data_IF_771486275683
#
_entry.id   IF_771486275683
#
_cell.length_a   1.000
_cell.length_b   1.000
_cell.length_c   1.000
_cell.angle_alpha   90.00
_cell.angle_beta   90.00
_cell.angle_gamma   90.00
#
_symmetry.space_group_name_H-M   'P 1'
#
loop_
_entity.id
_entity.type
_entity.pdbx_description
1 polymer ?
#
# COMPACT_ATOMS: atom_id res chain seq x y z
N UNK A 1 -5.92 25.49 -2.69
CA UNK A 1 -6.42 23.88 -2.01
C UNK A 1 -5.65 23.04 -3.11
N UNK A 2 -4.91 21.65 -2.72
CA UNK A 2 -4.00 21.00 -4.04
C UNK A 2 -4.98 19.38 -4.39
N UNK A 3 -4.82 19.54 -5.97
CA UNK A 3 -4.90 18.19 -6.78
C UNK A 3 -4.11 16.64 -6.12
N UNK A 4 -4.53 16.68 -5.62
CA UNK A 4 -3.83 15.18 -5.27
C UNK A 4 -3.84 13.90 -5.98
N UNK A 5 -3.17 12.83 -5.79
CA UNK A 5 -3.30 11.45 -6.13
C UNK A 5 -2.55 10.22 -5.21
N UNK A 6 -3.25 9.43 -5.00
CA UNK A 6 -2.95 8.14 -4.38
C UNK A 6 -2.62 7.10 -5.25
N UNK A 7 -1.82 6.85 -5.45
CA UNK A 7 -1.58 5.13 -6.01
C UNK A 7 -1.91 4.53 -5.09
N UNK A 8 -2.52 2.91 -5.37
CA UNK A 8 -2.86 2.23 -4.86
C UNK A 8 -2.68 0.66 -5.66
N UNK A 9 -2.85 -0.70 -5.07
CA UNK A 9 -3.16 -1.57 -5.97
C UNK A 9 -4.34 -1.87 -6.69
N UNK A 10 -4.08 -2.25 -8.27
CA UNK A 10 -5.55 -2.56 -8.82
C UNK A 10 -6.29 -2.74 -8.21
N UNK A 11 -7.48 -3.00 -7.71
CA UNK A 11 -8.81 -3.44 -6.82
C UNK A 11 -9.13 -2.51 -5.90
N UNK A 12 -7.67 -1.92 -5.46
CA UNK A 12 -7.78 -1.51 -3.76
C UNK A 12 -8.43 -0.05 -3.78
N UNK A 13 -8.92 0.61 -4.71
CA UNK A 13 -9.25 1.61 -5.16
C UNK A 13 -10.58 2.27 -4.24
N UNK A 14 -11.30 2.02 -4.03
CA UNK A 14 -12.30 2.03 -2.79
C UNK A 14 -11.99 1.85 -1.56
N UNK A 15 -10.65 0.89 -0.93
CA UNK A 15 -10.80 1.29 0.28
C UNK A 15 -9.50 2.00 0.74
N UNK A 16 -8.64 2.84 -0.64
CA UNK A 16 -8.20 3.85 -0.40
C UNK A 16 -8.82 5.19 -0.09
N UNK A 17 -9.89 5.24 -1.11
CA UNK A 17 -10.96 6.22 -1.05
C UNK A 17 -11.56 5.93 0.27
N UNK A 18 -11.98 5.29 0.53
CA UNK A 18 -12.54 5.23 2.27
C UNK A 18 -11.90 6.07 3.08
N UNK A 19 -10.41 5.11 3.04
CA UNK A 19 -9.32 5.75 4.49
C UNK A 19 -8.93 7.02 3.78
N UNK A 20 -9.14 8.13 2.80
CA UNK A 20 -9.01 9.35 2.48
C UNK A 20 -10.29 9.93 2.90
N UNK A 21 -11.41 9.45 2.95
CA UNK A 21 -12.52 10.14 3.67
C UNK A 21 -12.61 10.15 4.78
N UNK A 22 -12.20 8.81 5.83
CA UNK A 22 -11.50 9.21 6.64
C UNK A 22 -10.70 10.05 7.60
N UNK A 23 -9.78 10.55 6.72
CA UNK A 23 -9.01 11.27 7.35
C UNK A 23 -9.72 12.92 6.50
N UNK A 24 -10.73 12.81 6.35
CA UNK A 24 -11.52 14.24 5.97
C UNK A 24 -11.44 14.91 4.46
N UNK A 25 -10.62 13.99 3.80
CA UNK A 25 -10.52 14.51 2.09
C UNK A 25 -11.93 14.31 1.49
N UNK A 26 -11.48 15.44 0.46
CA UNK A 26 -13.26 15.09 -0.58
C UNK A 26 -12.51 14.72 -1.86
N UNK A 27 -12.78 13.21 -2.33
CA UNK A 27 -12.43 12.55 -3.58
C UNK A 27 -12.76 13.55 -4.72
N UNK A 28 -11.74 13.39 -5.80
CA UNK A 28 -11.99 13.97 -7.14
C UNK A 28 -11.85 12.77 -8.43
N UNK A 29 -12.75 11.41 -8.23
CA UNK A 29 -13.05 10.02 -8.99
C UNK A 29 -11.60 9.39 -8.75
N UNK A 30 -11.76 7.99 -9.64
CA UNK A 30 -10.90 7.40 -9.24
C UNK A 30 -10.55 7.24 -11.11
N UNK A 31 -9.36 6.00 -10.62
CA UNK A 31 -8.92 5.51 -12.18
C UNK A 31 -8.19 4.20 -11.66
N UNK A 32 -7.88 3.25 -12.59
CA UNK A 32 -7.27 1.91 -12.26
C UNK A 32 -5.95 2.30 -11.10
N UNK A 33 -5.69 1.68 -10.08
CA UNK A 33 -4.34 1.63 -9.17
C UNK A 33 -4.74 3.39 -8.90
N UNK A 34 -4.80 4.24 -9.16
CA UNK A 34 -5.44 5.85 -8.62
C UNK A 34 -6.68 6.73 -8.63
N UNK A 35 -6.64 7.10 -6.88
CA UNK A 35 -7.35 7.70 -6.45
C UNK A 35 -7.00 9.13 -6.17
N UNK A 36 -8.14 10.05 -6.57
CA UNK A 36 -7.60 11.72 -6.75
C UNK A 36 -8.74 11.84 -6.04
N UNK A 37 -7.89 13.03 -5.17
CA UNK A 37 -8.28 14.09 -3.82
C UNK A 37 -8.23 15.25 -3.75
N UNK A 38 -8.95 16.23 -3.24
CA UNK A 38 -8.49 17.65 -2.98
C UNK A 38 -8.00 17.32 -1.53
N UNK A 39 -7.35 18.65 -1.10
CA UNK A 39 -6.21 18.46 0.35
C UNK A 39 -5.46 20.31 -0.02
N UNK A 40 -5.77 20.88 1.45
CA UNK A 40 -4.86 21.85 2.20
C UNK A 40 -3.36 21.39 1.74
N UNK A 41 -2.47 22.41 2.58
CA UNK A 41 -1.38 22.14 2.39
C UNK A 41 -0.84 21.19 3.10
N UNK A 42 -1.58 20.64 4.60
CA UNK A 42 -0.89 20.05 5.43
C UNK A 42 -1.46 18.08 5.03
N UNK A 43 -2.51 18.26 3.66
CA UNK A 43 -2.61 17.17 3.00
C UNK A 43 -1.43 16.63 2.36
N UNK A 44 -0.52 17.17 1.78
CA UNK A 44 0.96 16.78 1.00
C UNK A 44 1.37 16.13 2.13
N UNK A 45 1.75 16.58 3.53
CA UNK A 45 2.44 15.61 4.08
C UNK A 45 1.35 14.71 4.76
N UNK A 46 0.30 14.94 5.32
CA UNK A 46 -0.46 14.33 6.56
C UNK A 46 -1.08 12.74 5.86
N UNK A 47 -1.27 13.03 4.11
CA UNK A 47 -1.61 12.01 3.53
C UNK A 47 -0.27 10.63 3.29
N UNK A 48 1.12 11.44 3.25
CA UNK A 48 2.00 10.64 3.71
C UNK A 48 2.38 9.70 4.60
N UNK A 49 1.92 10.19 5.50
CA UNK A 49 2.49 9.80 7.10
C UNK A 49 1.13 8.79 7.29
N UNK A 50 -0.19 9.28 7.36
CA UNK A 50 -1.37 8.45 7.48
C UNK A 50 -1.95 7.12 6.65
N UNK A 51 -1.93 7.89 4.94
CA UNK A 51 -2.42 6.67 4.49
C UNK A 51 -1.93 5.11 4.17
N UNK A 52 -2.43 4.18 4.77
CA UNK A 52 -2.06 2.46 5.22
C UNK A 52 -1.96 1.80 3.84
N UNK A 53 -3.09 2.39 2.89
CA UNK A 53 -3.31 1.08 1.63
C UNK A 53 -2.90 2.27 0.73
N UNK A 54 -2.47 3.27 0.31
CA UNK A 54 -1.47 4.09 -0.75
C UNK A 54 0.16 3.94 -0.61
N UNK A 55 0.53 3.43 -1.84
CA UNK A 55 1.92 3.00 -2.47
C UNK A 55 2.95 4.37 -2.27
N UNK A 56 2.25 5.22 -3.07
CA UNK A 56 2.59 6.90 -2.83
C UNK A 56 1.72 7.54 -3.38
N UNK A 57 1.77 9.02 -2.59
CA UNK A 57 0.81 10.39 -2.83
C UNK A 57 1.78 10.96 -3.90
N UNK A 58 1.05 11.82 -4.58
CA UNK A 58 1.31 12.49 -5.74
C UNK A 58 0.92 14.30 -5.43
N UNK A 59 1.30 15.03 -5.82
CA UNK A 59 1.11 16.51 -5.90
C UNK A 59 0.83 16.31 -7.27
N UNK A 60 -0.29 16.82 -7.99
CA UNK A 60 -0.83 17.43 -9.62
C UNK A 60 -0.32 18.72 -9.99
N UNK A 61 1.06 18.86 -10.54
CA UNK A 61 1.32 19.94 -10.85
C UNK A 61 0.50 21.22 -11.86
N UNK A 62 0.25 19.99 -13.12
CA UNK A 62 -0.75 20.50 -14.08
C UNK A 62 -1.39 19.41 -14.72
N UNK A 63 -2.60 19.71 -15.31
CA UNK A 63 -3.27 18.77 -16.10
C UNK A 63 -3.88 19.31 -17.70
N UNK A 64 -3.24 19.09 -18.39
CA UNK A 64 -3.10 19.67 -19.52
C UNK A 64 -3.77 18.84 -21.29
N UNK A 65 -4.54 18.68 -21.85
CA UNK A 65 -4.48 18.18 -23.56
C UNK A 65 -2.89 18.21 -24.33
N UNK A 66 -2.60 17.35 -24.64
CA UNK A 66 -1.45 17.47 -25.89
C UNK A 66 -1.74 16.07 -26.96
N UNK A 67 -1.43 16.50 -27.87
CA UNK A 67 -1.83 14.94 -29.04
C UNK A 67 -0.34 15.37 -29.72
N UNK A 68 0.77 16.33 -29.67
CA UNK A 68 2.08 15.88 -29.95
C UNK A 68 2.83 16.73 -29.37
N UNK A 69 4.14 16.01 -29.58
CA UNK A 69 5.56 16.58 -28.73
C UNK A 69 5.67 18.15 -28.29
N UNK A 70 5.07 19.10 -29.49
CA UNK A 70 5.23 20.12 -29.20
C UNK A 70 3.78 20.89 -27.96
N UNK A 71 3.11 20.82 -28.48
CA UNK A 71 1.65 20.80 -27.47
C UNK A 71 2.28 20.34 -25.85
N UNK A 72 2.84 19.15 -25.95
CA UNK A 72 3.38 18.75 -24.43
C UNK A 72 4.68 19.13 -24.08
N UNK A 73 5.63 19.69 -24.54
CA UNK A 73 6.73 20.47 -24.43
C UNK A 73 6.00 22.06 -24.17
N UNK A 74 5.19 22.69 -24.30
CA UNK A 74 4.42 23.74 -23.57
C UNK A 74 3.67 23.94 -22.73
N UNK A 75 3.31 22.56 -22.48
CA UNK A 75 2.19 22.78 -21.11
C UNK A 75 3.35 22.05 -19.94
N UNK A 76 4.27 21.90 -20.46
CA UNK A 76 5.42 20.93 -19.04
C UNK A 76 6.14 22.80 -19.48
N UNK A 77 6.74 23.31 -19.84
CA UNK A 77 6.52 24.43 -19.53
C UNK A 77 6.31 25.65 -18.86
N UNK A 78 5.07 25.44 -19.59
CA UNK A 78 3.84 26.51 -18.53
C UNK A 78 3.60 26.22 -17.37
N UNK A 79 3.95 25.34 -16.61
CA UNK A 79 3.75 24.32 -15.48
C UNK A 79 4.83 25.26 -14.73
N UNK A 80 4.24 25.55 -13.21
CA UNK A 80 5.23 26.44 -12.10
C UNK A 80 6.20 25.32 -11.55
N UNK A 81 7.20 24.98 -11.95
CA UNK A 81 8.09 24.41 -11.55
C UNK A 81 9.38 24.60 -10.77
N UNK A 82 9.14 26.08 -10.91
CA UNK A 82 9.92 27.11 -10.02
C UNK A 82 9.31 27.11 -8.37
N UNK A 83 8.31 27.23 -8.25
CA UNK A 83 7.61 26.95 -6.79
C UNK A 83 8.19 25.63 -6.32
N UNK A 84 8.29 24.29 -6.87
CA UNK A 84 8.25 23.07 -6.48
C UNK A 84 10.05 22.45 -6.18
N UNK A 85 10.93 23.22 -6.92
CA UNK A 85 12.27 22.66 -6.77
C UNK A 85 13.25 23.78 -6.56
N UNK A 86 14.22 23.06 -5.92
CA UNK A 86 15.49 24.46 -5.38
C UNK A 86 16.87 24.54 -7.11
N UNK A 87 17.51 25.48 -6.79
CA UNK A 87 18.26 25.57 -8.19
C UNK A 87 19.37 24.92 -8.26
N UNK A 88 19.87 24.04 -7.63
CA UNK A 88 20.24 22.33 -7.51
C UNK A 88 19.54 21.78 -7.50
N UNK A 89 18.51 21.33 -7.85
CA UNK A 89 17.47 20.07 -7.56
C UNK A 89 17.47 19.30 -8.78
N UNK A 90 17.98 17.71 -8.72
CA UNK A 90 17.93 17.13 -9.57
C UNK A 90 17.01 16.23 -9.81
N UNK A 91 15.99 16.57 -11.03
CA UNK A 91 14.67 16.48 -11.64
C UNK A 91 15.06 15.04 -12.63
N UNK A 92 14.17 13.94 -11.60
CA UNK A 92 13.50 12.52 -12.81
C UNK A 92 13.03 12.53 -13.02
N UNK A 93 12.37 11.89 -14.63
CA UNK A 93 11.17 11.47 -14.66
C UNK A 93 11.34 9.89 -14.66
N UNK A 94 11.03 9.21 -13.17
CA UNK A 94 10.30 8.47 -12.91
C UNK A 94 10.08 7.61 -13.36
N UNK A 95 8.48 7.30 -14.19
CA UNK A 95 7.60 7.07 -15.10
C UNK A 95 7.30 7.81 -15.63
N UNK A 96 6.93 7.43 -17.45
CA UNK A 96 5.56 7.68 -17.66
C UNK A 96 4.86 6.45 -18.16
N UNK A 97 3.53 6.62 -18.32
CA UNK A 97 2.61 5.83 -18.70
C UNK A 97 1.62 6.06 -19.73
N UNK A 98 1.47 5.79 -20.90
CA UNK A 98 0.46 5.94 -21.34
C UNK A 98 -0.37 5.18 -21.59
N UNK A 99 -1.13 5.80 -22.21
CA UNK A 99 -2.98 4.12 -22.44
C UNK A 99 -3.73 5.58 -23.69
N UNK A 100 -3.99 5.07 -24.69
CA UNK A 100 -4.89 5.21 -25.60
C UNK A 100 -4.89 6.78 -26.23
N UNK A 101 -3.05 7.13 -26.12
CA UNK A 101 -2.88 8.36 -26.69
C UNK A 101 -2.10 8.55 -28.07
N UNK A 102 -2.00 9.73 -28.40
CA UNK A 102 -0.60 10.24 -29.93
C UNK A 102 0.48 10.22 -29.12
N UNK A 103 0.42 10.40 -28.24
CA UNK A 103 1.91 10.30 -27.49
C UNK A 103 2.30 9.12 -26.92
N UNK A 104 2.93 7.95 -27.41
CA UNK A 104 2.63 6.48 -26.94
C UNK A 104 4.25 6.32 -26.64
N UNK A 105 5.30 6.73 -26.69
CA UNK A 105 6.77 6.52 -26.82
C UNK A 105 6.75 7.08 -25.15
N UNK A 106 6.94 6.26 -24.21
CA UNK A 106 7.40 6.07 -23.06
C UNK A 106 8.65 7.18 -22.72
N UNK A 107 9.95 6.47 -23.41
CA UNK A 107 11.07 7.58 -23.59
C UNK A 107 11.20 8.79 -24.10
N UNK A 108 10.50 8.89 -25.32
CA UNK A 108 10.54 10.28 -25.95
C UNK A 108 9.54 11.43 -25.13
N UNK A 109 8.79 10.76 -24.08
CA UNK A 109 7.63 11.54 -23.73
C UNK A 109 8.68 11.97 -22.64
N UNK A 110 9.74 11.01 -21.76
CA UNK A 110 10.02 11.44 -20.64
C UNK A 110 11.55 12.55 -20.91
N UNK A 111 11.90 12.38 -21.97
CA UNK A 111 13.39 13.48 -22.94
C UNK A 111 12.73 15.09 -22.94
N UNK A 112 11.16 14.57 -23.33
CA UNK A 112 10.91 16.26 -23.87
C UNK A 112 10.38 16.65 -22.28
N UNK A 113 9.64 15.92 -21.33
CA UNK A 113 9.25 16.57 -19.93
C UNK A 113 10.43 16.86 -19.63
N UNK A 114 11.35 16.33 -19.30
CA UNK A 114 12.67 16.75 -18.24
C UNK A 114 13.34 17.72 -19.37
N UNK A 115 13.48 18.15 -20.58
CA UNK A 115 13.91 19.30 -21.12
C UNK A 115 12.84 20.55 -20.63
N UNK A 116 11.58 20.19 -20.92
CA UNK A 116 10.74 21.17 -20.68
C UNK A 116 11.09 22.04 -19.36
N UNK A 117 11.35 21.23 -18.36
CA UNK A 117 11.19 21.20 -16.85
C UNK A 117 12.58 22.18 -16.94
N UNK A 118 13.80 21.55 -17.25
CA UNK A 118 14.87 22.52 -17.00
C UNK A 118 15.21 23.46 -18.07
N UNK A 119 14.54 23.60 -18.89
CA UNK A 119 13.99 24.77 -19.69
C UNK A 119 13.67 26.06 -19.24
N UNK A 120 12.16 25.53 -18.30
CA UNK A 120 11.44 26.42 -17.64
C UNK A 120 12.18 27.19 -16.60
N UNK A 121 12.92 25.88 -15.89
CA UNK A 121 13.79 26.48 -14.32
C UNK A 121 14.88 27.21 -15.13
N UNK A 122 16.16 27.23 -16.28
CA UNK A 122 16.99 27.72 -16.30
C UNK A 122 16.33 29.35 -17.23
N UNK A 123 15.16 29.26 -17.95
CA UNK A 123 14.71 30.91 -18.14
C UNK A 123 14.22 31.25 -16.31
N UNK A 124 13.07 31.18 -15.73
CA UNK A 124 13.22 31.97 -14.75
C UNK A 124 14.43 32.38 -13.91
N UNK A 125 15.37 31.39 -13.59
CA UNK A 125 16.91 31.81 -12.67
C UNK A 125 17.42 32.32 -13.43
N UNK A 126 17.86 32.19 -14.60
CA UNK A 126 18.25 32.75 -15.51
C UNK A 126 19.17 32.39 -15.26
N UNK A 127 19.83 31.10 -15.32
CA UNK A 127 21.48 29.95 -15.61
C UNK A 127 20.78 29.30 -16.84
N UNK A 128 22.26 29.03 -17.41
CA UNK A 128 22.83 29.00 -18.26
C UNK A 128 22.47 27.37 -18.33
N UNK A 129 22.74 26.93 -17.23
CA UNK A 129 22.05 25.17 -17.26
C UNK A 129 22.36 24.36 -15.54
N UNK A 130 21.22 24.18 -15.43
CA UNK A 130 21.22 23.17 -14.20
C UNK A 130 22.11 22.72 -13.32
N UNK A 131 22.34 22.95 -12.03
CA UNK A 131 23.46 22.10 -11.33
C UNK A 131 23.35 20.27 -10.77
N UNK A 132 22.28 20.34 -10.91
CA UNK A 132 21.84 19.02 -10.63
C UNK A 132 22.36 18.55 -9.34
N UNK A 133 22.84 19.06 -8.46
CA UNK A 133 23.90 18.64 -7.41
C UNK A 133 23.20 18.43 -6.13
N UNK A 134 21.88 18.77 -6.21
CA UNK A 134 21.56 18.67 -5.22
C UNK A 134 20.26 17.43 -4.77
N UNK A 135 19.30 17.44 -3.92
CA UNK A 135 18.76 16.52 -3.61
C UNK A 135 17.41 15.69 -5.18
N UNK A 136 17.59 14.59 -5.44
CA UNK A 136 16.51 14.36 -6.39
C UNK A 136 15.39 14.24 -6.08
N UNK A 137 14.62 14.69 -6.93
CA UNK A 137 12.99 14.55 -6.93
C UNK A 137 12.18 14.22 -8.53
N UNK A 138 11.57 13.55 -8.06
CA UNK A 138 10.44 12.69 -8.96
C UNK A 138 9.44 12.86 -9.58
N UNK A 139 9.63 12.94 -10.79
CA UNK A 139 7.99 13.74 -11.41
C UNK A 139 7.73 12.72 -12.06
N UNK A 140 6.25 12.28 -12.38
CA UNK A 140 5.55 10.75 -12.95
C UNK A 140 4.58 11.65 -13.95
N UNK A 141 4.50 11.13 -15.33
CA UNK A 141 3.86 11.76 -15.96
C UNK A 141 2.29 10.00 -16.42
N UNK A 142 1.54 10.77 -16.35
CA UNK A 142 0.21 10.22 -16.90
C UNK A 142 -0.59 10.83 -18.51
N UNK A 143 -0.42 9.61 -19.43
CA UNK A 143 -1.28 10.38 -20.53
C UNK A 143 -2.19 9.48 -21.09
N UNK A 144 -3.69 9.71 -20.44
CA UNK A 144 -4.68 9.00 -20.84
C UNK A 144 -5.38 9.73 -21.91
N UNK A 145 -5.94 9.06 -22.82
CA UNK A 145 -6.87 9.42 -24.24
C UNK A 145 -6.64 10.96 -24.73
N UNK A 146 -4.71 11.33 -24.90
CA UNK A 146 -4.52 12.58 -24.70
C UNK A 146 -4.43 13.76 -23.36
N UNK A 147 -5.24 13.36 -22.62
CA UNK A 147 -4.87 14.32 -21.28
C UNK A 147 -3.50 13.49 -20.56
N UNK A 148 -2.80 14.88 -20.43
CA UNK A 148 -1.52 14.71 -19.98
C UNK A 148 -1.56 15.19 -17.94
N UNK A 149 -1.32 14.67 -17.35
CA UNK A 149 -1.29 14.69 -16.41
C UNK A 149 0.47 14.50 -15.76
N UNK A 150 1.06 15.74 -14.91
CA UNK A 150 2.29 16.16 -14.54
C UNK A 150 2.20 15.81 -12.79
N UNK A 151 2.81 15.02 -12.29
CA UNK A 151 2.84 14.33 -10.78
C UNK A 151 4.34 14.21 -10.13
N UNK A 152 3.93 15.08 -9.68
CA UNK A 152 5.75 15.71 -8.23
C UNK A 152 5.47 14.65 -6.91
N UNK A 153 6.53 13.63 -6.98
CA UNK A 153 6.30 12.98 -5.92
C UNK A 153 6.80 12.89 -4.65
N UNK A 154 5.53 13.17 -3.77
CA UNK A 154 6.00 13.33 -2.49
C UNK A 154 6.13 12.31 -1.12
N UNK A 155 6.06 11.26 -1.95
CA UNK A 155 6.77 9.78 -1.00
C UNK A 155 7.94 9.93 -1.18
N UNK A 156 8.51 9.90 -2.33
CA UNK A 156 10.07 9.28 -2.11
C UNK A 156 10.14 7.66 -2.29
N UNK A 157 10.57 6.90 -1.45
CA UNK A 157 10.26 5.49 -1.25
C UNK A 157 9.31 5.14 -1.27
N UNK A 158 8.66 3.90 -1.71
CA UNK A 158 7.15 3.36 -1.80
C UNK A 158 6.57 3.25 -0.15
N UNK A 159 5.42 3.73 -0.23
CA UNK A 159 4.50 3.77 1.49
C UNK A 159 4.86 2.32 2.17
N UNK A 160 4.61 1.60 1.46
CA UNK A 160 4.83 -0.01 1.71
C UNK A 160 6.06 0.06 2.50
N UNK A 161 7.13 0.63 2.29
CA UNK A 161 8.37 0.59 3.45
C UNK A 161 8.21 1.56 4.66
N UNK A 162 7.44 0.69 5.41
CA UNK A 162 7.11 1.61 6.37
C UNK A 162 8.62 1.85 7.72
N UNK A 163 9.76 1.11 7.50
CA UNK A 163 10.62 1.69 8.13
C UNK A 163 11.06 0.84 9.06
N UNK A 164 10.30 -0.41 9.72
CA UNK A 164 10.25 -1.55 10.99
C UNK A 164 11.35 -2.82 10.01
N UNK A 165 10.66 -2.88 8.64
CA UNK A 165 11.45 -4.30 8.25
C UNK A 165 12.74 -3.89 8.15
N UNK A 166 14.17 -4.68 8.57
CA UNK A 166 15.60 -4.55 8.41
C UNK A 166 15.87 -5.60 7.05
N UNK A 167 15.28 -6.76 7.61
CA UNK A 167 15.63 -7.86 6.32
C UNK A 167 13.77 -8.60 6.04
N UNK A 168 13.90 -8.51 4.62
CA UNK A 168 12.13 -8.52 4.20
C UNK A 168 12.28 -10.48 4.06
N UNK A 169 13.45 -11.20 3.70
CA UNK A 169 13.43 -12.85 3.54
C UNK A 169 12.82 -12.82 2.14
N UNK A 170 12.81 -13.83 1.25
CA UNK A 170 12.41 -14.03 -0.13
C UNK A 170 10.69 -13.44 -0.20
N UNK A 171 10.55 -12.41 -1.14
CA UNK A 171 9.57 -11.76 -1.61
C UNK A 171 8.26 -11.05 -0.50
N UNK A 172 8.53 -10.75 0.69
CA UNK A 172 7.65 -11.12 1.42
C UNK A 172 6.16 -10.18 0.76
N UNK A 173 5.05 -10.36 1.62
CA UNK A 173 3.78 -9.45 1.21
C UNK A 173 3.97 -7.68 1.58
N UNK A 174 3.54 -6.80 0.79
CA UNK A 174 3.77 -5.60 0.95
C UNK A 174 2.92 -4.95 2.43
N UNK A 175 3.55 -4.00 2.78
CA UNK A 175 2.65 -3.88 3.88
C UNK A 175 1.18 -3.30 3.38
N UNK A 176 1.05 -2.38 2.52
CA UNK A 176 0.05 -1.86 1.92
C UNK A 176 -0.95 -3.10 1.49
N UNK A 177 -0.75 -4.23 0.96
CA UNK A 177 -1.56 -5.20 0.63
C UNK A 177 -2.32 -5.85 1.63
N UNK A 178 -1.15 -6.15 2.98
CA UNK A 178 -2.07 -6.69 4.02
C UNK A 178 -2.63 -5.61 4.63
N UNK A 179 -2.57 -4.34 4.52
CA UNK A 179 -3.48 -3.09 4.96
C UNK A 179 -4.61 -3.40 4.58
N UNK A 180 -4.80 -3.48 3.32
CA UNK A 180 -5.82 -3.75 2.41
C UNK A 180 -6.55 -5.12 2.24
N UNK A 181 -5.82 -5.84 3.16
CA UNK A 181 -6.48 -7.57 3.17
C UNK A 181 -7.19 -6.99 4.82
N UNK A 182 -6.53 -6.19 5.37
CA UNK A 182 -7.28 -6.30 6.96
C UNK A 182 -8.61 -5.26 6.48
N UNK A 183 -8.78 -4.05 5.83
CA UNK A 183 -9.69 -3.51 5.55
C UNK A 183 -11.18 -4.54 4.98
N UNK A 184 -10.56 -5.07 3.90
CA UNK A 184 -11.92 -5.96 3.13
C UNK A 184 -12.08 -6.62 3.98
N UNK A 185 -11.46 -7.60 5.50
CA UNK A 185 -12.47 -8.23 6.34
C UNK A 185 -13.09 -7.82 6.59
N UNK A 186 -12.85 -6.32 7.25
CA UNK A 186 -13.78 -5.32 8.09
C UNK A 186 -13.11 -5.80 9.54
N UNK A 187 -11.93 -6.06 9.45
CA UNK A 187 -11.30 -6.28 10.58
C UNK A 187 -11.41 -5.67 12.17
N UNK A 188 -12.13 -5.86 13.11
CA UNK A 188 -12.25 -5.02 14.33
C UNK A 188 -10.98 -5.09 15.00
N UNK A 189 -10.36 -4.14 15.49
CA UNK A 189 -9.18 -3.93 16.26
C UNK A 189 -9.30 -4.70 17.42
N UNK A 190 -10.37 -5.17 18.04
CA UNK A 190 -10.13 -6.08 19.32
C UNK A 190 -10.80 -7.34 18.93
N UNK A 191 -10.85 -7.52 17.56
CA UNK A 191 -11.12 -9.18 17.50
C UNK A 191 -9.98 -9.66 17.32
N UNK A 192 -10.03 -11.12 17.86
CA UNK A 192 -8.73 -11.69 17.41
C UNK A 192 -8.16 -12.17 16.32
N UNK A 193 -6.99 -12.16 16.08
CA UNK A 193 -6.28 -12.16 14.56
C UNK A 193 -5.03 -13.14 14.99
N UNK A 194 -5.40 -14.09 13.59
CA UNK A 194 -4.45 -14.64 13.62
C UNK A 194 -3.40 -15.22 11.84
N UNK A 195 -2.47 -14.95 11.61
CA UNK A 195 -1.81 -15.58 10.25
C UNK A 195 -0.66 -16.59 10.41
N UNK A 196 -1.45 -18.02 10.32
CA UNK A 196 -0.84 -19.61 10.22
C UNK A 196 0.53 -19.60 8.88
N UNK A 197 0.84 -18.43 8.62
CA UNK A 197 1.93 -18.50 7.58
C UNK A 197 2.80 -17.15 7.59
N UNK A 198 2.73 -16.61 8.74
CA UNK A 198 3.07 -15.43 9.15
C UNK A 198 4.75 -14.79 8.35
N UNK A 199 5.47 -15.68 7.82
CA UNK A 199 7.11 -15.59 7.34
C UNK A 199 7.14 -14.35 8.33
N UNK A 200 7.46 -13.31 7.91
CA UNK A 200 8.53 -12.00 8.70
C UNK A 200 7.17 -11.22 9.45
N UNK A 201 6.40 -11.60 9.44
CA UNK A 201 5.22 -10.97 10.71
C UNK A 201 4.44 -10.04 10.07
N UNK A 202 4.33 -9.62 8.27
CA UNK A 202 3.77 -8.25 7.60
C UNK A 202 2.29 -8.34 8.28
N UNK A 203 1.23 -9.02 8.32
CA UNK A 203 -0.32 -9.26 8.54
C UNK A 203 -0.32 -9.21 9.77
N UNK A 204 0.43 -9.29 10.88
CA UNK A 204 0.20 -9.72 12.29
C UNK A 204 0.71 -7.68 12.91
N UNK A 205 1.85 -7.37 12.10
CA UNK A 205 2.36 -6.30 12.65
C UNK A 205 1.61 -5.18 11.80
N UNK A 206 0.63 -5.22 10.62
CA UNK A 206 -0.12 -4.50 9.87
C UNK A 206 -1.90 -4.23 11.17
N UNK A 207 -1.52 -5.20 11.33
CA UNK A 207 -2.97 -5.44 12.25
C UNK A 207 -2.61 -4.67 13.62
N UNK A 208 -1.15 -4.88 13.95
CA UNK A 208 -1.37 -4.23 15.53
C UNK A 208 -1.08 -2.73 15.26
N UNK A 209 -0.36 -2.32 14.08
CA UNK A 209 -0.19 -0.94 13.61
C UNK A 209 -1.99 -0.48 13.84
N UNK A 210 -2.61 -1.06 12.93
CA UNK A 210 -4.01 -0.68 12.72
C UNK A 210 -4.87 -1.04 14.05
N UNK A 211 -4.35 -1.42 14.80
CA UNK A 211 -5.62 -1.92 16.40
C UNK A 211 -4.96 -0.41 17.04
N UNK A 212 -3.53 -0.38 17.79
CA UNK A 212 -3.49 0.88 17.91
C UNK A 212 -3.51 2.00 17.53
N UNK A 213 -4.23 1.93 15.89
CA UNK A 213 -3.97 3.70 15.19
C UNK A 213 -2.62 4.50 15.17
N UNK A 214 -1.31 3.82 15.13
CA UNK A 214 -0.42 3.91 14.42
C UNK A 214 0.04 4.75 13.32
N UNK A 215 0.33 5.48 13.00
CA UNK A 215 0.16 5.91 11.54
C UNK A 215 1.57 5.09 11.00
N UNK A 216 1.32 4.74 9.64
CA UNK A 216 2.54 3.87 9.12
C UNK A 216 3.76 4.52 8.46
N UNK A 217 3.32 5.98 8.73
CA UNK A 217 4.75 7.11 7.97
C UNK A 217 5.52 7.31 9.26
N UNK A 218 4.98 7.28 10.33
CA UNK A 218 6.14 7.63 11.75
C UNK A 218 7.37 7.24 11.62
N UNK A 219 7.90 5.63 10.84
CA UNK A 219 9.22 5.14 10.87
C UNK A 219 9.47 5.98 9.40
N UNK A 220 9.89 6.47 8.85
CA UNK A 220 10.17 7.25 7.58
C UNK A 220 10.32 8.82 7.51
N UNK A 221 10.85 8.85 6.40
CA UNK A 221 10.81 10.21 6.17
C UNK A 221 10.49 10.49 4.47
N UNK A 222 9.67 11.55 3.82
CA UNK A 222 9.15 11.48 2.43
C UNK A 222 10.10 12.56 1.64
N UNK A 223 9.97 12.37 0.75
CA UNK A 223 10.64 13.11 -0.70
C UNK A 223 10.16 14.29 -0.26
N UNK A 224 8.48 14.61 -0.03
CA UNK A 224 8.21 16.24 0.18
C UNK A 224 9.36 17.17 0.94
N UNK A 225 10.01 16.06 2.36
CA UNK A 225 10.54 17.12 3.55
C UNK A 225 12.20 17.60 2.21
N UNK A 226 12.53 17.24 1.59
CA UNK A 226 13.75 17.71 0.43
C UNK A 226 12.89 19.29 -0.27
N UNK A 227 11.90 19.13 -0.69
CA UNK A 227 11.05 19.98 -1.46
C UNK A 227 11.33 21.46 -0.64
N UNK A 228 10.68 22.88 -1.47
CA UNK A 228 10.71 24.39 -0.98
C UNK A 228 9.32 24.32 -0.04
N UNK A 229 8.16 24.29 -0.42
CA UNK A 229 7.13 23.49 -0.22
C UNK A 229 6.58 22.89 0.82
N UNK A 230 8.02 22.19 1.64
CA UNK A 230 7.77 22.12 3.00
C UNK A 230 7.97 22.71 3.94
N UNK A 231 7.07 22.50 5.06
CA UNK A 231 7.11 23.04 6.23
C UNK A 231 7.10 22.39 7.40
N UNK A 232 8.44 22.01 8.45
CA UNK A 232 8.59 21.60 9.36
C UNK A 232 8.06 21.68 10.48
N UNK A 233 7.64 22.99 10.60
CA UNK A 233 7.24 23.18 12.23
C UNK A 233 5.54 22.40 11.71
N UNK A 234 4.97 22.74 10.89
CA UNK A 234 3.67 22.25 10.41
C UNK A 234 3.80 20.51 10.53
N UNK A 235 4.65 20.13 9.86
CA UNK A 235 4.75 18.48 9.67
C UNK A 235 4.56 18.24 11.04
N UNK A 236 5.84 18.70 12.07
CA UNK A 236 5.56 18.38 13.80
C UNK A 236 4.55 18.51 14.52
N UNK A 237 3.44 19.52 14.45
CA UNK A 237 2.24 19.85 13.92
C UNK A 237 1.00 18.47 14.41
N UNK A 238 1.86 17.92 12.81
CA UNK A 238 0.72 17.23 12.38
C UNK A 238 1.32 15.51 13.04
N UNK A 239 2.29 15.41 13.00
CA UNK A 239 3.06 14.17 13.96
C UNK A 239 2.44 14.36 14.98
N UNK A 240 2.27 15.09 16.27
CA UNK A 240 1.94 15.33 17.52
C UNK A 240 0.62 15.18 17.54
N UNK A 241 -0.45 15.42 16.80
CA UNK A 241 -1.62 15.42 16.66
C UNK A 241 -2.02 14.02 16.08
N UNK A 242 -1.36 13.40 15.29
CA UNK A 242 -1.71 11.64 14.77
C UNK A 242 -1.03 11.25 15.54
N UNK A 243 0.14 11.28 17.01
CA UNK A 243 0.60 10.52 17.48
C UNK A 243 0.06 11.22 19.17
N UNK A 244 -1.25 11.73 19.04
CA UNK A 244 -2.46 11.57 20.47
C UNK A 244 -3.36 10.42 19.85
N UNK A 245 -3.60 10.17 18.73
CA UNK A 245 -4.63 9.49 18.08
C UNK A 245 -4.21 7.89 18.72
N UNK A 246 -2.67 7.50 19.11
CA UNK A 246 -2.56 6.06 19.48
C UNK A 246 -3.06 5.94 20.80
N UNK A 247 -3.37 4.61 20.11
CA UNK A 247 -3.99 3.81 21.16
C UNK A 247 -3.32 2.87 22.32
N UNK A 248 -3.04 3.15 23.27
CA UNK A 248 -2.69 2.00 24.28
C UNK A 248 -3.12 1.46 25.23
N UNK A 249 -4.61 1.50 24.69
CA UNK A 249 -5.54 0.70 25.68
C UNK A 249 -6.34 -0.27 25.55
N UNK A 250 -5.39 -1.13 23.78
CA UNK A 250 -5.62 -2.37 23.70
C UNK A 250 -5.19 -3.12 23.26
N UNK A 251 -5.79 -4.39 24.12
CA UNK A 251 -5.67 -5.66 23.94
C UNK A 251 -5.07 -5.91 22.79
N UNK A 252 -3.97 -6.49 22.98
CA UNK A 252 -3.42 -6.89 21.34
C UNK A 252 -3.82 -8.76 20.88
N UNK A 253 -4.68 -9.14 20.86
CA UNK A 253 -4.92 -10.51 20.45
C UNK A 253 -4.33 -10.99 19.55
N UNK A 254 -3.56 -10.81 18.75
CA UNK A 254 -2.62 -10.74 17.21
C UNK A 254 -1.63 -11.39 17.37
N UNK A 255 -1.82 -12.81 16.63
CA UNK A 255 -0.57 -13.90 16.53
C UNK A 255 -0.40 -14.14 15.51
N UNK A 256 0.47 -14.77 14.91
CA UNK A 256 1.63 -15.56 13.73
C UNK A 256 2.45 -16.29 14.09
N UNK A 257 2.38 -17.46 13.00
CA UNK A 257 2.94 -19.26 13.23
C UNK A 257 3.51 -19.36 12.19
N UNK A 258 4.83 -19.82 11.75
CA UNK A 258 5.46 -20.03 10.98
C UNK A 258 6.33 -21.67 11.02
N UNK A 259 6.02 -22.63 10.34
CA UNK A 259 6.93 -23.45 10.45
C UNK A 259 8.85 -23.24 10.41
N UNK A 260 9.35 -21.96 9.74
CA UNK A 260 10.23 -22.04 9.43
C UNK A 260 10.89 -20.98 10.52
N UNK A 261 11.79 -21.61 11.61
CA UNK A 261 12.40 -20.84 13.04
C UNK A 261 13.09 -19.35 12.52
N UNK A 262 13.71 -19.33 11.38
CA UNK A 262 14.30 -18.16 10.89
C UNK A 262 13.16 -17.06 10.08
N UNK A 263 12.02 -17.96 9.57
CA UNK A 263 10.97 -16.56 9.61
C UNK A 263 10.07 -16.02 10.51
N UNK A 264 10.13 -17.02 11.65
CA UNK A 264 9.54 -16.75 12.93
C UNK A 264 10.62 -15.14 13.49
N UNK A 265 12.03 -15.66 14.04
CA UNK A 265 12.73 -14.66 14.89
C UNK A 265 13.07 -13.19 13.50
N UNK A 266 12.25 -13.13 12.58
CA UNK A 266 12.31 -11.88 11.78
C UNK A 266 11.08 -11.33 11.73
N UNK A 267 10.22 -11.81 12.20
CA UNK A 267 8.52 -11.03 12.53
C UNK A 267 8.85 -10.71 13.71
N UNK A 268 9.57 -11.31 14.80
CA UNK A 268 9.57 -11.17 16.36
C UNK A 268 10.51 -9.77 16.31
N UNK A 269 11.35 -9.67 15.15
CA UNK A 269 12.88 -8.38 15.23
C UNK A 269 11.67 -7.33 14.76
N UNK A 270 10.87 -7.41 13.51
CA UNK A 270 10.25 -6.45 13.12
C UNK A 270 8.97 -5.89 13.97
N UNK A 271 8.11 -6.65 14.12
CA UNK A 271 7.01 -6.71 15.33
C UNK A 271 8.33 -5.89 16.65
N UNK A 272 9.60 -5.74 16.66
CA UNK A 272 9.84 -5.17 18.11
C UNK A 272 10.35 -3.61 17.71
N UNK A 273 10.49 -3.54 16.15
CA UNK A 273 11.02 -2.62 15.41
C UNK A 273 9.67 -1.45 15.02
N UNK A 274 8.58 -1.72 15.09
CA UNK A 274 7.36 -1.42 15.10
C UNK A 274 6.89 -0.86 16.22
N UNK A 275 7.01 -1.68 17.06
CA UNK A 275 6.73 -1.09 18.77
C UNK A 275 7.72 0.27 19.15
N UNK A 276 8.75 -0.05 18.72
CA UNK A 276 9.58 1.05 18.96
C UNK A 276 9.58 2.28 18.15
N UNK A 277 9.12 2.16 16.91
CA UNK A 277 8.71 3.23 16.02
C UNK A 277 7.58 4.07 16.62
N UNK A 278 6.06 3.23 17.40
CA UNK A 278 4.97 3.86 17.85
C UNK A 278 5.60 4.29 19.18
N UNK A 279 6.35 3.92 20.02
CA UNK A 279 7.46 4.49 21.15
C UNK A 279 7.65 5.71 21.07
N UNK A 280 8.52 5.65 19.88
CA UNK A 280 8.84 7.15 19.25
C UNK A 280 8.24 8.40 19.13
N UNK A 281 7.10 7.83 18.50
CA UNK A 281 5.73 8.69 18.20
C UNK A 281 4.96 8.87 19.49
N UNK A 282 4.85 8.65 20.40
CA UNK A 282 4.52 8.25 21.92
C UNK A 282 5.09 9.23 23.02
N UNK A 283 6.57 9.24 22.79
CA UNK A 283 7.42 10.24 23.22
C UNK A 283 7.67 11.21 22.72
N UNK A 284 6.91 11.69 21.73
CA UNK A 284 6.83 13.28 20.94
C UNK A 284 5.82 13.91 21.38
N UNK A 285 4.83 13.20 22.38
CA UNK A 285 3.94 13.65 23.18
C UNK A 285 4.11 13.84 24.59
N UNK A 286 5.07 13.45 25.38
CA UNK A 286 5.85 13.15 26.18
C UNK A 286 5.28 11.52 26.97
N UNK A 287 4.35 10.71 26.35
CA UNK A 287 4.05 9.75 26.65
C UNK A 287 4.93 8.34 26.76
N UNK A 288 5.37 7.80 27.99
CA UNK A 288 6.24 6.30 28.51
C UNK A 288 5.56 5.47 27.50
N UNK A 289 4.21 5.17 27.59
CA UNK A 289 2.93 4.47 27.01
C UNK A 289 4.01 3.32 26.33
N UNK A 290 3.39 1.85 26.02
CA UNK A 290 3.85 1.49 25.10
C UNK A 290 2.72 0.31 24.86
N UNK A 291 3.39 0.17 23.00
CA UNK A 291 2.09 0.08 21.99
C UNK A 291 2.11 -2.06 22.30
N UNK A 292 1.41 -2.79 22.48
CA UNK A 292 1.70 -3.92 22.53
C UNK A 292 1.73 -4.68 21.72
N UNK A 293 2.74 -5.90 21.31
CA UNK A 293 3.35 -6.53 20.14
C UNK A 293 2.66 -7.80 20.27
N UNK A 294 2.42 -8.13 18.69
CA UNK A 294 2.07 -9.39 18.13
C UNK A 294 3.00 -10.65 18.88
N UNK A 295 2.40 -11.47 19.17
CA UNK A 295 3.27 -13.00 19.15
C UNK A 295 3.55 -13.93 18.12
N UNK A 296 5.01 -14.19 18.30
CA UNK A 296 5.09 -15.74 17.06
C UNK A 296 5.74 -16.52 17.80
N UNK A 297 5.13 -17.59 16.95
CA UNK A 297 5.60 -19.29 17.85
C UNK A 297 5.83 -20.08 16.28
N UNK A 298 7.15 -21.03 16.41
CA UNK A 298 7.08 -21.67 15.36
C UNK A 298 5.90 -22.82 15.46
N UNK A 299 5.30 -22.93 14.23
CA UNK A 299 4.21 -24.02 14.48
C UNK A 299 3.83 -24.43 13.08
N UNK A 300 3.36 -25.43 12.68
CA UNK A 300 2.12 -26.06 11.64
C UNK A 300 1.22 -25.50 11.47
N UNK A 301 0.51 -25.08 10.56
CA UNK A 301 -1.07 -25.00 10.65
C UNK A 301 -2.07 -25.81 10.94
N UNK A 302 -1.66 -26.98 10.86
CA UNK A 302 -2.12 -28.66 11.03
C UNK A 302 -2.02 -28.59 12.55
N UNK A 303 -1.25 -27.78 13.37
CA UNK A 303 -1.27 -28.13 14.97
C UNK A 303 -1.81 -27.56 15.44
N UNK A 304 -2.73 -26.04 14.78
CA UNK A 304 -3.31 -24.97 15.32
C UNK A 304 -4.98 -25.31 15.34
N UNK A 305 -5.32 -25.04 17.09
CA UNK A 305 -6.73 -24.73 17.57
C UNK A 305 -7.52 -23.30 17.55
N UNK A 306 -8.11 -23.31 17.43
CA UNK A 306 -8.92 -22.12 17.35
C UNK A 306 -8.86 -21.31 19.45
N UNK A 307 -8.28 -20.45 19.49
CA UNK A 307 -8.09 -20.13 21.07
C UNK A 307 -9.43 -19.55 21.78
N UNK A 308 -10.26 -19.12 20.59
CA UNK A 308 -11.33 -18.14 21.45
C UNK A 308 -12.82 -18.38 20.32
N UNK A 309 -13.77 -18.56 20.55
CA UNK A 309 -15.31 -18.67 19.35
C UNK A 309 -15.02 -18.03 18.09
N UNK A 310 -14.36 -16.76 18.02
CA UNK A 310 -14.54 -16.17 16.93
C UNK A 310 -13.26 -15.59 16.54
N UNK A 311 -13.09 -14.71 15.79
CA UNK A 311 -12.01 -14.21 15.19
C UNK A 311 -11.46 -14.30 13.45
N UNK A 312 -10.47 -13.59 13.38
CA UNK A 312 -10.23 -13.84 11.71
C UNK A 312 -8.29 -14.00 11.72
N UNK A 313 -8.91 -15.11 10.48
CA UNK A 313 -7.55 -15.46 10.23
C UNK A 313 -7.32 -14.87 8.76
N UNK A 314 -6.23 -14.16 8.20
CA UNK A 314 -5.48 -13.83 7.39
C UNK A 314 -4.72 -14.25 7.00
N UNK A 315 -3.99 -15.31 5.57
CA UNK A 315 -2.76 -15.33 4.79
C UNK A 315 -2.45 -15.33 3.73
N UNK A 316 -1.08 -15.53 3.60
CA UNK A 316 -0.42 -15.54 2.45
C UNK A 316 0.41 -16.50 2.38
N UNK A 317 -0.23 -17.93 1.78
CA UNK A 317 0.29 -19.00 1.77
C UNK A 317 1.13 -19.06 0.47
N UNK A 318 2.31 -20.15 0.91
CA UNK A 318 3.68 -20.19 -0.19
C UNK A 318 2.85 -20.23 -1.58
N UNK A 319 2.97 -19.67 -3.10
CA UNK A 319 2.83 -20.59 -3.87
C UNK A 319 3.37 -19.70 -5.68
N UNK A 320 3.19 -20.59 -6.50
CA UNK A 320 3.96 -20.31 -7.93
C UNK A 320 6.10 -20.27 -7.72
N UNK A 321 6.71 -19.17 -7.93
CA UNK A 321 8.09 -19.77 -7.61
C UNK A 321 8.28 -19.99 -6.21
N UNK A 322 7.69 -20.27 -5.25
CA UNK A 322 8.34 -20.56 -3.55
C UNK A 322 8.02 -21.85 -3.88
N UNK A 323 7.57 -22.12 -4.13
CA UNK A 323 7.12 -23.85 -3.91
C UNK A 323 7.50 -25.17 -5.33
N UNK A 324 8.18 -24.15 -5.99
CA UNK A 324 9.19 -24.76 -7.21
C UNK A 324 7.95 -25.92 -8.05
N UNK A 325 6.84 -26.40 -7.64
CA UNK A 325 5.78 -27.32 -8.18
C UNK A 325 4.69 -26.64 -7.79
N UNK A 326 3.79 -26.95 -9.04
CA UNK A 326 2.08 -26.82 -8.78
C UNK A 326 1.57 -27.99 -8.23
N UNK A 327 1.88 -29.14 -8.02
CA UNK A 327 1.18 -30.09 -7.20
C UNK A 327 1.31 -29.65 -5.88
N UNK A 328 2.85 -29.61 -5.05
CA UNK A 328 2.61 -28.98 -3.68
C UNK A 328 1.88 -28.09 -2.92
N UNK A 329 1.62 -27.36 -4.28
CA UNK A 329 0.45 -25.86 -4.14
C UNK A 329 -0.55 -26.84 -3.48
N UNK A 330 -0.75 -27.03 -4.61
CA UNK A 330 -2.41 -27.90 -4.60
C UNK A 330 -2.55 -28.80 -3.43
N UNK A 331 -1.04 -29.51 -3.52
CA UNK A 331 -1.38 -30.40 -1.71
C UNK A 331 -1.85 -29.61 -0.39
N UNK A 332 -0.92 -28.30 -0.55
CA UNK A 332 -0.74 -27.35 0.66
C UNK A 332 -2.67 -27.07 0.88
N UNK A 333 -3.09 -26.51 -0.05
CA UNK A 333 -4.25 -26.01 -0.02
C UNK A 333 -5.15 -27.20 0.08
N UNK A 334 -5.38 -27.92 -0.02
CA UNK A 334 -6.09 -29.50 -0.29
C UNK A 334 -5.78 -29.77 1.68
N UNK A 335 -4.73 -29.77 2.22
CA UNK A 335 -4.59 -29.37 3.61
C UNK A 335 -4.78 -28.10 4.70
N UNK A 336 -4.75 -27.11 3.93
CA UNK A 336 -5.45 -25.58 4.39
C UNK A 336 -7.04 -25.94 4.38
N UNK A 337 -7.80 -26.93 3.77
CA UNK A 337 -9.25 -27.39 4.49
C UNK A 337 -9.23 -27.32 6.09
N UNK A 338 -8.37 -27.98 6.34
CA UNK A 338 -8.75 -28.31 7.89
C UNK A 338 -8.47 -27.18 9.02
N UNK A 339 -8.22 -25.59 8.65
CA UNK A 339 -8.27 -24.11 9.28
C UNK A 339 -9.62 -24.31 9.20
N UNK A 340 -10.68 -24.51 8.85
CA UNK A 340 -12.04 -24.55 8.48
C UNK A 340 -13.03 -24.96 9.88
N UNK A 341 -12.20 -26.29 10.15
CA UNK A 341 -12.80 -27.17 10.97
C UNK A 341 -11.84 -26.60 12.61
N UNK A 342 -11.10 -26.32 12.44
CA UNK A 342 -10.15 -26.33 13.31
C UNK A 342 -10.40 -24.62 13.76
N UNK A 343 -10.78 -23.14 13.32
CA UNK A 343 -10.95 -22.19 13.35
C UNK A 343 -12.64 -22.24 12.91
N UNK A 344 -13.37 -23.38 13.26
CA UNK A 344 -15.27 -23.27 13.37
C UNK A 344 -15.31 -21.82 14.20
N UNK A 345 -16.13 -20.93 12.77
CA UNK A 345 -16.74 -19.26 13.42
C UNK A 345 -15.71 -18.12 13.47
N UNK A 346 -14.71 -18.61 13.23
CA UNK A 346 -13.39 -17.14 12.10
C UNK A 346 -14.04 -17.05 10.74
N UNK A 347 -13.86 -15.76 11.13
CA UNK A 347 -13.35 -15.52 9.17
C UNK A 347 -11.78 -15.64 8.65
N UNK A 348 -12.54 -16.24 7.73
CA UNK A 348 -10.81 -16.97 7.11
C UNK A 348 -10.36 -16.13 5.51
N UNK A 349 -9.15 -15.33 5.40
CA UNK A 349 -9.02 -14.49 4.17
C UNK A 349 -7.86 -15.32 3.73
N UNK A 350 -7.61 -15.39 2.20
CA UNK A 350 -6.91 -15.89 2.05
C UNK A 350 -6.37 -15.04 0.76
N UNK A 351 -4.75 -14.76 0.23
CA UNK A 351 -4.55 -14.29 -1.28
C UNK A 351 -3.65 -15.04 -1.44
N UNK A 352 -3.68 -15.22 -2.96
CA UNK A 352 -3.24 -16.34 -3.56
C UNK A 352 -3.29 -15.74 -5.27
N UNK A 353 -2.19 -16.05 -6.07
CA UNK A 353 -2.33 -16.42 -7.07
C UNK A 353 -2.88 -17.78 -8.08
N UNK A 354 -3.19 -18.93 -7.49
CA UNK A 354 -3.72 -19.97 -7.65
C UNK A 354 -4.99 -19.87 -8.56
N UNK A 355 -5.24 -20.10 -9.85
CA UNK A 355 -6.44 -19.71 -10.13
C UNK A 355 -7.88 -21.18 -9.55
N UNK A 356 -7.07 -22.96 -9.02
CA UNK A 356 -7.79 -23.46 -8.55
C UNK A 356 -8.02 -23.39 -7.15
N UNK A 357 -7.45 -22.33 -6.42
CA UNK A 357 -7.88 -22.52 -4.55
C UNK A 357 -8.98 -22.87 -4.22
N UNK A 358 -9.96 -22.40 -4.82
CA UNK A 358 -10.94 -22.81 -4.25
C UNK A 358 -11.39 -24.47 -4.62
N UNK A 359 -11.07 -24.66 -5.49
CA UNK A 359 -11.48 -26.19 -5.71
C UNK A 359 -10.21 -26.96 -5.10
N UNK A 360 -9.20 -27.08 -4.89
CA UNK A 360 -8.16 -27.50 -3.86
C UNK A 360 -8.46 -27.24 -2.84
N UNK A 361 -8.97 -26.38 -1.92
CA UNK A 361 -9.70 -26.03 -0.22
C UNK A 361 -11.07 -26.73 -0.68
N UNK A 362 -11.40 -26.73 -1.41
CA UNK A 362 -13.31 -27.46 -1.35
C UNK A 362 -14.02 -26.65 -0.94
N UNK A 363 -14.04 -25.40 -1.09
CA UNK A 363 -14.88 -24.30 -0.77
C UNK A 363 -14.87 -23.20 -1.25
N UNK A 364 -15.96 -22.69 -1.23
CA UNK A 364 -16.47 -21.56 -2.45
C UNK A 364 -16.19 -20.29 -1.73
N UNK A 365 -15.65 -19.15 -1.72
CA UNK A 365 -15.74 -18.31 -0.88
C UNK A 365 -16.73 -17.23 -1.18
N UNK A 366 -17.22 -16.48 0.38
CA UNK A 366 -18.34 -15.59 0.22
C UNK A 366 -18.34 -14.48 -0.87
N UNK A 367 -16.84 -14.34 -1.02
CA UNK A 367 -16.48 -12.98 -1.56
C UNK A 367 -14.88 -12.86 -2.29
N UNK A 368 -15.11 -12.44 -2.98
CA UNK A 368 -13.96 -12.76 -4.10
C UNK A 368 -13.34 -11.21 -4.61
N UNK A 369 -12.30 -10.74 -4.49
CA UNK A 369 -11.50 -9.76 -4.63
C UNK A 369 -10.05 -9.88 -5.59
N UNK A 370 -9.78 -9.09 -6.90
CA UNK A 370 -9.10 -9.47 -7.88
C UNK A 370 -8.15 -8.08 -6.93
N UNK A 371 -6.69 -8.54 -6.83
CA UNK A 371 -6.07 -7.26 -6.28
C UNK A 371 -4.98 -7.77 -7.34
N UNK A 372 -3.96 -6.49 -7.54
CA UNK A 372 -2.17 -6.78 -7.73
C UNK A 372 -1.35 -6.78 -7.28
N UNK A 373 -0.87 -7.39 -6.80
CA UNK A 373 0.62 -7.50 -5.95
C UNK A 373 2.09 -7.01 -6.65
N UNK A 374 2.18 -6.09 -6.73
CA UNK A 374 3.33 -6.03 -7.55
C UNK A 374 3.11 -6.51 -9.06
N UNK A 375 3.93 -7.30 -9.87
CA UNK A 375 3.59 -7.92 -10.86
C UNK A 375 2.91 -8.92 -11.29
N UNK A 376 2.34 -9.56 -9.93
CA UNK A 376 1.57 -10.54 -9.57
C UNK A 376 0.09 -10.18 -9.64
N UNK A 377 -0.66 -11.06 -11.01
CA UNK A 377 -2.43 -11.06 -10.45
C UNK A 377 -2.94 -12.17 -9.20
N UNK A 378 -3.24 -11.83 -8.34
CA UNK A 378 -3.80 -12.08 -7.31
C UNK A 378 -5.30 -12.44 -6.44
N UNK A 379 -5.74 -13.11 -6.02
CA UNK A 379 -7.25 -12.95 -5.60
C UNK A 379 -7.49 -13.22 -4.80
N UNK A 380 -7.76 -12.19 -3.85
CA UNK A 380 -8.08 -12.07 -2.14
C UNK A 380 -9.50 -12.86 -2.08
N UNK A 381 -9.00 -14.41 -1.20
CA UNK A 381 -10.83 -15.31 -0.93
C UNK A 381 -10.94 -14.71 0.52
N UNK A 382 -12.43 -14.71 0.36
CA UNK A 382 -12.74 -13.78 2.37
C UNK A 382 -13.71 -14.92 2.32
N UNK A 383 -14.22 -15.95 3.40
CA UNK A 383 -15.05 -16.59 3.84
C UNK A 383 -15.19 -16.06 4.85
N UNK A 384 -16.94 -16.68 5.31
CA UNK A 384 -17.28 -15.75 6.42
C UNK A 384 -17.50 -17.13 7.47
N UNK A 385 -17.48 -17.14 8.62
CA UNK A 385 -16.98 -18.61 9.60
C UNK A 385 -18.81 -19.08 9.93
N UNK A 386 -19.56 -18.68 9.28
CA UNK A 386 -20.43 -18.99 9.49
C UNK A 386 -21.75 -20.01 9.02
N UNK A 387 -21.10 -20.34 7.32
CA UNK A 387 -21.82 -21.20 6.36
C UNK A 387 -20.95 -22.19 5.73
N UNK A 388 -21.21 -23.69 5.83
CA UNK A 388 -21.17 -24.40 5.02
C UNK A 388 -21.92 -24.39 3.79
N UNK A 389 -21.20 -23.76 2.66
CA UNK A 389 -21.49 -23.23 1.51
C UNK A 389 -21.39 -24.87 0.87
N UNK A 390 -22.65 -25.45 0.66
CA UNK A 390 -22.53 -26.40 -0.32
C UNK A 390 -22.40 -26.25 -1.72
N UNK A 391 -21.58 -27.06 -2.27
CA UNK A 391 -21.31 -27.18 -3.85
C UNK A 391 -22.30 -27.14 -4.58
N UNK A 392 -22.76 -26.06 -5.35
CA UNK A 392 -23.74 -25.25 -6.07
C UNK A 392 -23.35 -26.72 -7.39
N UNK A 393 -22.97 -27.79 -7.72
CA UNK A 393 -22.64 -28.40 -8.80
C UNK A 393 -24.13 -27.82 -10.06
N UNK A 394 -23.77 -27.45 -11.19
CA UNK A 394 -25.12 -26.91 -11.95
C UNK A 394 -25.34 -25.26 -12.20
N UNK A 395 -24.81 -25.00 -13.55
CA UNK A 395 -25.14 -24.18 -14.01
C UNK A 395 -24.59 -22.78 -14.63
N UNK A 396 -23.35 -23.52 -15.75
CA UNK A 396 -23.06 -22.49 -16.80
C UNK A 396 -24.10 -21.81 -17.50
N UNK A 397 -24.49 -21.39 -17.06
CA UNK A 397 -25.51 -20.58 -18.46
C UNK A 397 -24.56 -19.80 -19.14
N UNK A 398 -24.04 -19.66 -20.36
CA UNK A 398 -23.00 -18.63 -20.98
C UNK A 398 -23.68 -17.21 -21.00
N UNK A 399 -23.23 -16.50 -20.95
CA UNK A 399 -23.44 -15.13 -21.46
C UNK A 399 -22.42 -15.05 -22.17
N UNK A 400 -23.53 -14.47 -23.39
CA UNK A 400 -23.01 -13.74 -25.04
C UNK A 400 -21.91 -13.09 -24.72
N UNK A 401 -21.28 -12.38 -25.92
CA UNK A 401 -20.77 -11.17 -25.69
C UNK A 401 -21.78 -10.15 -25.99
N UNK A 402 -21.56 -9.16 -25.75
CA UNK A 402 -21.67 -7.81 -26.43
C UNK A 402 -20.47 -7.39 -25.63
#
# INVERSE_FOLDING_TARGET
MNNLVALCAVGAEKILGNELKLLGYKLNGNAPGRVFFFGDDDALFRANLCLRTADRVYLEVARYHAEDFDELFEGVYNAPWQDFFKKDSRVVIDKVRTYKSKLNSEHAVQGIVLKAIYKKLSDVWRMSSMPETGDESDVRVFIVEDEVQLCLDLSGLPLHKRGYRTDGGVAPLRETTAAVMLQLMLWKRKMPFHDPFSGSGTLPIEACLYAHNVAPGFGRRFALENLPIFNAERAREIKIAEAQKIRTDVECRISGTDVDPAAVDRARKNAEHACVMAGRALQMIGSDAKVERPTFEVSSFKDLKAPYDEGTIICNPPYGERLGDADEAEKLYKDMSSLFDDFKGWKIGVITSHRKFQECIGRYASLLKDLKAGNLDTTFYIYNGTEKQKIRRGERKGRGRF
#
